data_IF_822306563307
#
_entry.id   IF_822306563307
#
_cell.length_a   1.000
_cell.length_b   1.000
_cell.length_c   1.000
_cell.angle_alpha   90.00
_cell.angle_beta   90.00
_cell.angle_gamma   90.00
#
_symmetry.space_group_name_H-M   'P 1'
#
loop_
_entity.id
_entity.type
_entity.pdbx_description
1 polymer ?
#
# COMPACT_ATOMS: atom_id res chain seq x y z
N UNK A 1 -19.89 24.00 -9.80
CA UNK A 1 -19.84 22.65 -10.38
C UNK A 1 -18.59 22.48 -10.09
N UNK A 2 -18.04 20.96 -9.78
CA UNK A 2 -17.08 20.04 -9.32
C UNK A 2 -16.71 19.53 -10.61
N UNK A 3 -15.22 20.11 -11.18
CA UNK A 3 -14.29 19.62 -12.76
C UNK A 3 -14.83 18.33 -12.21
N UNK A 4 -14.87 17.29 -13.23
CA UNK A 4 -14.66 16.66 -13.54
C UNK A 4 -13.27 15.13 -12.96
N UNK A 5 -11.95 16.05 -13.24
CA UNK A 5 -10.77 15.90 -12.71
C UNK A 5 -10.85 16.40 -11.46
N UNK A 6 -11.77 17.32 -10.46
CA UNK A 6 -11.42 17.19 -9.34
C UNK A 6 -10.55 16.64 -8.84
N UNK A 7 -9.40 16.89 -7.82
CA UNK A 7 -8.62 16.61 -6.74
C UNK A 7 -8.07 16.82 -6.01
N UNK A 8 -8.76 16.30 -4.62
CA UNK A 8 -7.87 16.99 -3.54
C UNK A 8 -7.50 16.37 -2.42
N UNK A 9 -6.42 17.46 -1.56
CA UNK A 9 -5.52 16.50 -0.73
C UNK A 9 -5.80 17.80 0.55
N UNK A 10 -5.46 17.05 1.73
CA UNK A 10 -4.96 17.96 2.62
C UNK A 10 -4.23 17.62 3.50
N UNK A 11 -3.23 18.98 3.63
CA UNK A 11 -2.03 19.77 4.46
C UNK A 11 -2.50 19.63 6.06
N UNK A 12 -2.27 18.41 6.71
CA UNK A 12 -1.82 18.80 8.03
C UNK A 12 -0.67 19.55 9.33
N UNK A 13 -1.11 19.29 10.23
CA UNK A 13 0.09 20.03 11.04
C UNK A 13 0.08 18.77 11.67
N UNK A 14 1.72 18.50 11.54
CA UNK A 14 2.23 17.03 12.78
C UNK A 14 1.84 17.53 13.84
N UNK A 15 1.39 17.47 14.85
CA UNK A 15 1.43 17.42 16.28
C UNK A 15 2.54 16.65 16.89
N UNK A 16 3.46 17.31 17.26
CA UNK A 16 4.78 16.38 18.30
C UNK A 16 4.05 15.48 19.15
N UNK A 17 4.55 14.19 19.69
CA UNK A 17 4.41 13.51 20.91
C UNK A 17 3.96 13.95 21.62
N UNK A 18 4.67 15.45 22.48
CA UNK A 18 4.57 15.82 23.66
C UNK A 18 3.29 16.77 23.66
N UNK A 19 2.75 17.15 22.08
CA UNK A 19 1.70 17.94 22.30
C UNK A 19 0.01 16.93 21.82
N UNK A 20 0.50 15.83 21.98
CA UNK A 20 -0.53 14.91 21.91
C UNK A 20 -0.27 14.15 23.79
N UNK A 21 0.57 14.02 24.20
CA UNK A 21 0.60 13.51 25.13
C UNK A 21 0.08 14.68 26.47
N UNK A 22 -0.21 15.83 26.61
CA UNK A 22 -0.32 17.03 27.46
C UNK A 22 -1.63 17.06 26.97
N UNK A 23 -3.30 16.67 27.50
CA UNK A 23 -4.46 16.80 27.43
C UNK A 23 -4.98 17.80 26.72
N UNK A 24 -6.24 17.81 26.53
CA UNK A 24 -7.19 19.03 26.25
C UNK A 24 -6.86 20.07 26.36
N UNK A 25 -6.19 20.29 27.70
CA UNK A 25 -6.10 22.04 28.08
C UNK A 25 -4.61 22.64 26.85
N UNK A 26 -3.94 22.00 26.36
CA UNK A 26 -3.28 22.60 25.58
C UNK A 26 -3.33 23.08 23.87
N UNK A 27 -4.66 22.70 23.73
CA UNK A 27 -5.25 22.46 22.14
C UNK A 27 -5.26 23.81 21.73
N UNK A 28 -5.67 24.45 22.66
CA UNK A 28 -6.10 26.45 22.41
C UNK A 28 -4.76 27.20 22.35
N UNK A 29 -3.87 26.58 22.96
CA UNK A 29 -2.29 27.05 22.53
C UNK A 29 -2.12 27.09 21.40
N UNK A 30 -2.28 25.59 21.21
CA UNK A 30 -1.48 25.12 19.34
C UNK A 30 -2.47 25.48 18.38
N UNK A 31 -3.20 25.74 18.76
CA UNK A 31 -4.44 26.61 17.77
C UNK A 31 -4.10 28.21 17.70
N UNK A 32 -3.90 28.71 18.60
CA UNK A 32 -3.42 29.86 18.42
C UNK A 32 -1.89 30.18 17.64
N UNK A 33 -1.22 29.00 17.40
CA UNK A 33 0.08 29.05 17.29
C UNK A 33 0.04 29.21 15.67
N UNK A 34 0.19 30.39 14.78
CA UNK A 34 0.08 30.43 13.21
C UNK A 34 1.64 29.40 12.89
N UNK A 35 1.25 29.07 12.39
CA UNK A 35 2.01 27.42 11.75
C UNK A 35 1.60 27.94 9.94
N UNK A 36 2.55 27.85 9.76
CA UNK A 36 3.02 27.75 7.92
C UNK A 36 3.79 27.25 7.48
N UNK A 37 3.47 27.19 6.12
CA UNK A 37 4.81 26.46 5.35
C UNK A 37 5.18 27.66 4.43
N UNK A 38 6.57 28.45 4.50
CA UNK A 38 7.20 29.23 4.12
C UNK A 38 7.83 29.20 3.08
N UNK A 39 9.17 29.97 2.46
CA UNK A 39 9.92 29.53 1.78
C UNK A 39 11.33 28.90 2.50
N UNK A 40 11.44 28.20 1.54
CA UNK A 40 12.70 27.41 1.79
C UNK A 40 14.08 27.33 1.07
N UNK A 41 14.94 26.83 1.29
CA UNK A 41 16.00 26.67 0.06
C UNK A 41 16.20 25.54 -0.33
N UNK A 42 16.40 25.20 -1.83
CA UNK A 42 16.46 23.82 -2.30
C UNK A 42 17.20 22.61 -1.65
N UNK A 43 18.47 23.35 -1.25
CA UNK A 43 19.64 22.08 -0.53
C UNK A 43 19.95 23.28 0.71
N UNK A 44 20.86 22.69 1.30
CA UNK A 44 21.20 23.64 2.80
C UNK A 44 22.68 24.77 2.14
N UNK A 45 22.98 24.35 1.01
CA UNK A 45 24.09 24.92 0.46
C UNK A 45 23.48 25.70 -0.94
N UNK A 46 22.37 25.51 -0.93
CA UNK A 46 22.02 26.34 -2.38
C UNK A 46 21.54 27.98 -2.33
N UNK A 47 21.62 29.00 -3.15
CA UNK A 47 21.34 30.13 -2.72
C UNK A 47 20.15 30.02 -3.72
N UNK A 48 19.16 29.46 -4.05
CA UNK A 48 17.98 29.13 -4.69
C UNK A 48 17.01 29.00 -3.99
N UNK A 49 15.95 29.68 -3.87
CA UNK A 49 14.54 29.52 -3.21
C UNK A 49 14.10 28.36 -3.53
N UNK A 50 13.36 26.79 -3.26
CA UNK A 50 12.71 26.04 -3.70
C UNK A 50 11.04 26.28 -4.00
N UNK A 51 10.78 26.19 -5.10
CA UNK A 51 9.57 26.35 -5.65
C UNK A 51 8.62 24.87 -5.94
N UNK A 52 9.20 23.77 -5.92
CA UNK A 52 8.77 22.18 -6.06
C UNK A 52 7.97 22.46 -7.22
N UNK A 53 8.40 23.51 -7.80
CA UNK A 53 7.93 23.26 -9.96
C UNK A 53 9.27 23.15 -10.72
N UNK A 54 8.98 22.53 -11.90
CA UNK A 54 10.03 22.68 -12.83
C UNK A 54 9.97 23.99 -13.59
N UNK A 55 11.25 24.57 -13.95
CA UNK A 55 11.24 25.91 -14.67
C UNK A 55 9.93 25.83 -16.33
N UNK A 56 9.33 25.01 -16.04
CA UNK A 56 8.72 24.57 -17.81
C UNK A 56 7.11 24.79 -16.94
N UNK A 57 6.95 24.27 -16.00
CA UNK A 57 5.60 24.27 -14.84
C UNK A 57 5.43 25.95 -14.81
N UNK A 58 6.50 26.37 -14.50
CA UNK A 58 6.44 28.08 -14.02
C UNK A 58 6.52 28.83 -14.92
N UNK A 59 6.73 28.77 -15.93
CA UNK A 59 6.84 29.41 -17.16
C UNK A 59 4.63 29.40 -17.89
N UNK A 60 4.19 28.14 -17.48
CA UNK A 60 3.03 28.19 -17.84
C UNK A 60 2.12 28.44 -16.54
N UNK A 61 2.36 28.61 -15.45
CA UNK A 61 1.35 28.59 -14.38
C UNK A 61 1.48 29.86 -14.06
N UNK A 62 2.70 30.38 -13.30
CA UNK A 62 3.13 31.57 -12.89
C UNK A 62 2.60 33.31 -13.60
N UNK A 63 2.88 33.14 -15.11
CA UNK A 63 2.66 34.33 -15.66
C UNK A 63 0.90 34.79 -15.32
N UNK A 64 -0.01 33.91 -15.06
CA UNK A 64 -1.48 34.04 -15.03
C UNK A 64 -1.88 34.55 -13.29
N UNK A 65 -0.50 34.39 -12.43
CA UNK A 65 -0.99 35.08 -11.12
C UNK A 65 0.37 36.15 -10.88
N UNK A 66 1.12 35.99 -11.61
CA UNK A 66 2.05 37.59 -11.76
C UNK A 66 1.44 38.50 -12.33
N UNK A 67 0.99 38.09 -13.38
CA UNK A 67 0.61 39.19 -14.40
C UNK A 67 1.95 39.43 -15.97
N UNK A 68 2.71 38.93 -15.61
CA UNK A 68 4.07 38.78 -16.37
C UNK A 68 4.21 37.78 -17.27
N UNK A 69 4.61 38.38 -18.28
CA UNK A 69 4.93 37.53 -19.39
C UNK A 69 6.48 36.42 -18.58
N UNK A 70 6.13 34.77 -19.19
CA UNK A 70 7.37 34.18 -18.86
C UNK A 70 8.48 34.72 -19.46
N UNK A 71 8.20 35.41 -20.53
CA UNK A 71 9.83 35.70 -21.69
C UNK A 71 10.27 37.17 -21.54
N UNK A 72 9.19 37.84 -20.29
CA UNK A 72 10.09 39.35 -19.34
C UNK A 72 11.56 38.83 -19.09
N UNK A 73 12.32 39.63 -18.65
CA UNK A 73 13.66 39.82 -17.98
C UNK A 73 13.34 40.12 -16.61
N UNK A 74 11.86 40.54 -16.05
CA UNK A 74 12.31 40.61 -14.91
C UNK A 74 11.27 39.26 -13.92
N UNK A 75 10.06 38.27 -15.11
CA UNK A 75 10.10 37.16 -14.67
C UNK A 75 10.22 36.51 -13.78
N UNK A 76 11.97 36.05 -14.05
CA UNK A 76 12.61 35.40 -12.69
C UNK A 76 12.48 35.73 -11.62
N UNK A 77 12.78 37.57 -11.56
CA UNK A 77 13.06 38.00 -10.27
C UNK A 77 11.61 38.37 -9.81
N UNK A 78 10.59 38.32 -10.35
CA UNK A 78 9.21 37.69 -9.41
C UNK A 78 8.84 37.11 -9.27
N UNK A 79 9.01 35.91 -10.25
CA UNK A 79 8.97 34.32 -9.29
C UNK A 79 9.66 34.19 -8.08
N UNK A 80 10.90 34.49 -8.21
CA UNK A 80 11.80 34.43 -6.65
C UNK A 80 11.39 35.28 -5.56
N UNK A 81 10.76 36.71 -5.96
CA UNK A 81 10.24 37.10 -4.99
C UNK A 81 8.54 36.31 -4.17
N UNK A 82 7.50 36.14 -5.87
CA UNK A 82 6.85 35.39 -5.28
C UNK A 82 6.81 33.93 -3.88
N UNK A 83 8.16 33.10 -4.17
CA UNK A 83 8.06 32.29 -3.66
C UNK A 83 8.78 32.39 -2.19
N UNK A 84 9.52 33.46 -2.54
CA UNK A 84 9.74 34.15 -1.00
C UNK A 84 8.70 34.85 0.05
N UNK A 85 7.70 35.42 -0.81
CA UNK A 85 6.55 35.30 0.13
C UNK A 85 5.24 34.63 -0.01
N UNK A 86 5.66 33.76 -0.49
CA UNK A 86 4.09 32.31 -0.08
C UNK A 86 4.65 32.17 1.05
N UNK A 87 3.10 32.06 1.93
CA UNK A 87 2.81 31.70 2.71
C UNK A 87 1.90 31.59 2.84
N UNK A 88 1.66 29.31 3.45
CA UNK A 88 0.77 28.63 2.99
C UNK A 88 0.43 28.48 4.45
N UNK A 89 -0.91 29.23 5.28
CA UNK A 89 -1.15 29.01 6.44
C UNK A 89 -2.14 27.83 6.59
N UNK A 90 -1.91 26.58 7.86
CA UNK A 90 -2.59 25.78 7.52
C UNK A 90 -3.39 25.58 8.98
N UNK A 91 -4.50 25.76 8.68
CA UNK A 91 -5.39 25.46 10.07
C UNK A 91 -5.19 24.25 11.18
N UNK A 92 -5.53 24.77 12.35
CA UNK A 92 -4.63 23.41 13.28
C UNK A 92 -5.98 22.42 13.08
N UNK A 93 -7.34 22.72 13.15
CA UNK A 93 -8.43 21.96 13.13
C UNK A 93 -8.65 20.81 11.94
N UNK A 94 -8.63 21.44 10.99
CA UNK A 94 -9.25 20.86 9.79
C UNK A 94 -8.15 20.69 9.06
N UNK A 95 -7.47 20.93 9.01
CA UNK A 95 -6.10 21.21 8.04
C UNK A 95 -6.76 21.96 6.81
N UNK A 96 -5.37 22.23 5.83
CA UNK A 96 -5.85 22.62 4.57
C UNK A 96 -6.35 21.83 3.30
N UNK A 97 -7.42 22.72 2.97
CA UNK A 97 -8.35 21.21 1.57
C UNK A 97 -7.48 22.34 0.16
N UNK A 98 -6.40 21.48 -0.77
CA UNK A 98 -6.00 22.03 -1.81
C UNK A 98 -6.59 21.27 -2.79
N UNK A 99 -7.01 21.82 -4.06
CA UNK A 99 -7.63 21.40 -5.47
C UNK A 99 -6.59 21.53 -6.04
N UNK A 100 -5.94 19.91 -6.37
CA UNK A 100 -4.98 20.06 -7.37
C UNK A 100 -5.08 19.15 -8.76
N UNK A 101 -6.34 19.32 -9.17
CA UNK A 101 -6.85 18.51 -10.51
C UNK A 101 -6.94 19.50 -11.52
N UNK A 102 -6.39 18.56 -12.58
CA UNK A 102 -5.86 19.38 -14.14
C UNK A 102 -7.33 19.56 -15.12
N UNK A 103 -7.26 20.24 -15.58
CA UNK A 103 -8.28 20.61 -16.90
C UNK A 103 -8.81 19.24 -17.44
N UNK A 104 -7.93 18.36 -18.05
CA UNK A 104 -7.98 17.28 -19.09
C UNK A 104 -7.66 15.94 -18.69
N UNK A 105 -6.10 15.71 -17.75
CA UNK A 105 -6.40 14.75 -17.37
C UNK A 105 -5.32 14.53 -16.31
N UNK A 106 -5.60 14.41 -14.97
CA UNK A 106 -4.79 14.34 -13.71
C UNK A 106 -3.37 13.38 -14.05
N UNK A 107 -3.19 12.57 -14.34
CA UNK A 107 -2.19 11.64 -14.60
C UNK A 107 -1.45 12.35 -15.57
N UNK A 108 -1.28 12.96 -17.04
CA UNK A 108 -0.97 13.61 -17.66
C UNK A 108 0.11 14.69 -16.95
N UNK A 109 1.16 15.32 -17.83
CA UNK A 109 2.01 16.21 -16.96
C UNK A 109 1.34 17.79 -17.62
N UNK A 110 1.58 18.82 -16.60
CA UNK A 110 0.91 20.35 -17.13
C UNK A 110 1.60 20.35 -18.07
N UNK A 111 0.33 21.00 -18.77
CA UNK A 111 0.66 21.62 -20.64
C UNK A 111 -0.42 22.31 -21.00
N UNK A 112 -0.42 23.39 -22.17
CA UNK A 112 -0.73 24.70 -22.18
C UNK A 112 -2.17 24.02 -22.04
N UNK A 113 -3.15 22.92 -22.31
CA UNK A 113 -4.21 22.24 -22.45
C UNK A 113 -4.76 21.69 -20.61
N UNK A 114 -3.72 21.60 -20.64
CA UNK A 114 -3.99 20.72 -19.00
C UNK A 114 -3.23 21.25 -18.06
N UNK A 115 -3.62 22.71 -18.11
CA UNK A 115 -3.21 23.76 -16.43
C UNK A 115 -4.16 22.98 -15.14
N UNK A 116 -3.99 23.19 -14.15
CA UNK A 116 -4.58 23.24 -12.80
C UNK A 116 -5.95 23.91 -12.52
N UNK A 117 -6.81 23.01 -12.23
CA UNK A 117 -7.99 23.92 -12.16
C UNK A 117 -7.70 25.22 -11.32
N UNK A 118 -7.27 24.82 -10.28
CA UNK A 118 -6.82 26.37 -9.38
C UNK A 118 -5.05 26.09 -9.02
N UNK A 119 -4.56 27.00 -10.18
CA UNK A 119 -3.36 27.75 -9.83
C UNK A 119 -2.30 27.78 -8.33
N UNK A 120 -3.04 28.26 -7.90
CA UNK A 120 -2.57 28.86 -6.18
C UNK A 120 -2.50 27.55 -5.65
N UNK A 121 -3.51 26.64 -5.61
CA UNK A 121 -3.39 25.46 -4.61
C UNK A 121 -2.27 24.32 -5.53
N UNK A 122 -2.58 24.22 -6.66
CA UNK A 122 -1.46 23.61 -7.46
C UNK A 122 -0.03 23.64 -6.72
N UNK A 123 0.42 24.97 -6.48
CA UNK A 123 1.59 25.74 -6.52
C UNK A 123 1.98 25.53 -5.02
N UNK A 124 0.89 25.83 -4.39
CA UNK A 124 1.01 24.96 -2.73
C UNK A 124 1.61 23.77 -2.04
N UNK A 125 0.61 23.25 -2.93
CA UNK A 125 0.97 21.39 -3.07
C UNK A 125 2.32 21.23 -3.52
N UNK A 126 2.51 21.54 -4.59
CA UNK A 126 3.77 21.27 -5.10
C UNK A 126 5.54 21.94 -4.43
N UNK A 127 5.03 23.18 -3.71
CA UNK A 127 5.72 23.94 -3.14
C UNK A 127 6.14 22.92 -1.58
N UNK A 128 4.88 22.35 -0.88
CA UNK A 128 4.82 21.49 0.19
C UNK A 128 5.23 20.53 0.16
N UNK A 129 5.13 19.35 -1.15
CA UNK A 129 5.74 18.18 -1.72
C UNK A 129 7.21 18.20 -0.83
N UNK A 130 7.76 19.24 -1.72
CA UNK A 130 9.21 19.32 -1.56
C UNK A 130 10.00 19.98 -0.59
N UNK A 131 9.09 20.80 0.49
CA UNK A 131 9.35 21.48 1.66
C UNK A 131 10.68 20.50 2.61
N UNK A 132 11.60 20.67 4.09
CA UNK A 132 11.91 19.81 4.34
C UNK A 132 11.14 19.27 5.20
N UNK A 133 10.27 20.52 5.86
CA UNK A 133 9.36 19.86 7.00
C UNK A 133 8.21 19.26 6.59
N UNK A 134 7.86 18.93 5.44
CA UNK A 134 6.78 18.31 5.24
C UNK A 134 6.73 16.86 4.64
N UNK A 135 6.25 16.62 5.25
CA UNK A 135 6.25 14.33 4.62
C UNK A 135 5.06 14.43 3.95
N UNK A 136 5.53 13.40 2.80
CA UNK A 136 4.32 13.28 1.96
C UNK A 136 2.96 11.92 2.68
N UNK A 137 3.08 11.52 3.92
CA UNK A 137 2.21 10.58 4.41
C UNK A 137 2.42 11.33 5.50
N UNK A 138 0.79 10.39 6.23
CA UNK A 138 1.00 10.47 7.95
C UNK A 138 2.07 9.74 8.58
N UNK A 139 2.36 8.93 7.90
CA UNK A 139 2.85 7.70 8.47
C UNK A 139 4.13 7.73 8.22
N UNK A 140 4.51 8.69 7.18
CA UNK A 140 6.21 9.55 7.53
C UNK A 140 6.66 10.57 8.44
N UNK A 141 5.32 10.90 8.55
CA UNK A 141 5.20 12.17 9.83
C UNK A 141 5.64 11.71 11.09
N UNK A 142 5.35 10.47 11.28
CA UNK A 142 5.08 9.70 13.07
C UNK A 142 6.48 9.69 13.32
N UNK A 143 6.63 9.96 14.35
CA UNK A 143 7.82 10.03 15.71
C UNK A 143 8.76 11.15 15.15
N UNK A 144 8.93 12.13 13.89
CA UNK A 144 9.35 12.76 13.18
C UNK A 144 9.73 14.08 14.03
N UNK A 145 10.28 14.61 14.81
CA UNK A 145 10.22 15.94 15.20
C UNK A 145 10.50 17.12 14.55
N UNK A 146 11.51 16.96 13.15
CA UNK A 146 11.61 17.75 12.31
C UNK A 146 10.63 17.74 11.39
N UNK A 147 9.40 17.16 11.43
CA UNK A 147 8.43 17.27 10.41
C UNK A 147 7.56 17.85 10.76
N UNK A 148 7.01 19.00 10.39
CA UNK A 148 5.68 20.04 11.00
C UNK A 148 4.31 19.64 10.59
N UNK A 149 4.51 19.13 9.00
CA UNK A 149 3.48 19.22 8.35
C UNK A 149 2.91 17.49 7.85
N UNK A 150 2.40 17.12 6.91
CA UNK A 150 2.23 15.87 6.47
C UNK A 150 0.83 16.17 5.37
N UNK A 151 1.31 15.91 4.25
CA UNK A 151 0.22 15.61 3.27
C UNK A 151 -0.86 14.27 2.71
N UNK A 152 -2.38 14.52 2.93
CA UNK A 152 -2.90 13.49 2.92
C UNK A 152 -3.88 13.17 1.63
N UNK A 153 -3.98 12.22 1.29
CA UNK A 153 -5.15 12.63 0.04
C UNK A 153 -5.94 11.44 0.59
N UNK A 154 -6.88 11.57 1.06
CA UNK A 154 -8.08 11.12 1.65
C UNK A 154 -9.00 10.06 0.56
N UNK A 155 -8.93 10.52 -0.29
CA UNK A 155 -10.04 9.49 -1.78
C UNK A 155 -9.31 8.31 -1.85
N UNK A 156 -7.52 8.68 -1.87
CA UNK A 156 -6.68 7.65 -2.12
C UNK A 156 -6.77 6.24 -0.91
N UNK A 157 -6.47 6.97 0.26
CA UNK A 157 -6.67 6.18 1.79
C UNK A 157 -8.21 5.68 1.88
N UNK A 158 -9.20 6.19 1.85
CA UNK A 158 -10.32 5.64 1.23
C UNK A 158 -10.45 4.48 0.44
N UNK A 159 -9.95 4.53 -0.80
CA UNK A 159 -10.26 3.43 -1.50
C UNK A 159 -8.97 2.15 -1.47
N UNK A 160 -8.33 3.00 -0.86
CA UNK A 160 -6.91 1.87 0.29
C UNK A 160 -7.74 0.96 1.39
N UNK A 161 -8.63 1.57 1.92
CA UNK A 161 -9.05 0.96 2.86
C UNK A 161 -10.41 0.44 2.82
N UNK A 162 -11.15 0.29 1.82
CA UNK A 162 -12.25 -0.11 0.87
C UNK A 162 -11.41 -1.34 0.63
N UNK A 163 -10.61 -1.19 -0.46
CA UNK A 163 -9.89 -2.66 -0.79
C UNK A 163 -9.53 -3.34 0.22
N UNK A 164 -8.86 -3.21 1.32
CA UNK A 164 -8.45 -3.94 2.59
C UNK A 164 -9.55 -4.51 3.12
N UNK A 165 -10.90 -3.34 3.53
CA UNK A 165 -11.84 -3.76 4.23
C UNK A 165 -12.91 -5.05 3.12
N UNK A 166 -12.07 -5.47 2.03
CA UNK A 166 -12.82 -5.97 1.06
C UNK A 166 -12.26 -7.35 0.83
N UNK A 167 -11.12 -7.23 1.00
CA UNK A 167 -9.90 -8.47 1.10
C UNK A 167 -10.06 -9.39 2.67
N UNK A 168 -10.70 -8.35 3.70
CA UNK A 168 -11.05 -8.81 4.91
C UNK A 168 -12.55 -9.64 4.84
N UNK A 169 -13.25 -9.01 4.29
CA UNK A 169 -14.71 -9.43 4.16
C UNK A 169 -14.63 -11.03 3.23
N UNK A 170 -13.90 -11.20 2.51
CA UNK A 170 -13.52 -12.30 1.52
C UNK A 170 -13.20 -13.17 1.94
N UNK A 171 -11.99 -12.54 3.22
CA UNK A 171 -11.48 -13.81 4.54
C UNK A 171 -12.17 -14.73 5.04
N UNK A 172 -13.02 -13.54 5.36
CA UNK A 172 -13.89 -14.06 6.61
C UNK A 172 -15.05 -14.72 5.85
N UNK A 173 -15.53 -14.43 4.78
CA UNK A 173 -16.65 -15.58 4.33
C UNK A 173 -16.08 -16.47 3.86
N UNK A 174 -14.87 -16.98 3.57
CA UNK A 174 -13.88 -17.91 2.93
C UNK A 174 -13.85 -18.98 3.69
N UNK A 175 -13.70 -18.32 5.10
CA UNK A 175 -13.48 -18.99 6.67
C UNK A 175 -14.92 -19.68 7.25
N UNK A 176 -15.97 -18.74 6.77
CA UNK A 176 -17.13 -19.13 7.29
C UNK A 176 -17.61 -20.59 6.57
N UNK A 177 -17.14 -20.40 5.30
CA UNK A 177 -18.07 -21.72 4.01
C UNK A 177 -16.84 -22.93 4.26
N UNK A 178 -15.75 -22.96 4.95
CA UNK A 178 -14.52 -24.00 5.32
C UNK A 178 -14.89 -24.56 6.77
N UNK A 179 -14.97 -23.68 7.67
CA UNK A 179 -14.95 -24.07 9.40
C UNK A 179 -15.81 -25.13 9.40
N UNK A 180 -17.35 -25.52 8.88
CA UNK A 180 -17.70 -26.78 9.47
C UNK A 180 -17.36 -27.75 9.18
N UNK A 181 -15.92 -27.78 8.07
CA UNK A 181 -15.26 -28.98 7.71
C UNK A 181 -13.47 -28.68 8.10
N UNK A 182 -13.96 -29.99 9.26
CA UNK A 182 -12.30 -30.53 9.55
C UNK A 182 -11.70 -30.74 8.75
N UNK A 183 -11.39 -30.82 7.82
CA UNK A 183 -10.98 -31.74 6.80
C UNK A 183 -10.03 -30.08 5.77
N UNK A 184 -10.85 -29.74 5.55
CA UNK A 184 -10.93 -28.34 4.83
C UNK A 184 -9.89 -27.30 5.89
N UNK A 185 -10.32 -27.33 7.12
CA UNK A 185 -9.63 -26.37 8.08
C UNK A 185 -8.45 -26.54 8.58
N UNK A 186 -8.13 -28.10 8.31
CA UNK A 186 -6.66 -28.67 8.56
C UNK A 186 -5.98 -28.50 7.45
N UNK A 187 -6.56 -28.33 5.85
CA UNK A 187 -5.74 -28.21 4.92
C UNK A 187 -5.03 -27.27 4.82
N UNK A 188 -5.94 -26.57 4.92
CA UNK A 188 -5.98 -25.16 5.44
C UNK A 188 -4.34 -24.07 6.11
N UNK A 189 -4.50 -24.87 6.75
CA UNK A 189 -3.68 -24.89 8.05
C UNK A 189 -2.22 -25.16 7.82
N UNK A 190 -2.27 -26.14 7.37
CA UNK A 190 -0.75 -27.07 6.71
C UNK A 190 -0.12 -25.86 5.55
N UNK A 191 -1.51 -25.27 4.44
CA UNK A 191 -0.92 -24.60 3.54
C UNK A 191 -0.57 -23.28 3.98
N UNK A 192 -1.08 -22.59 5.36
CA UNK A 192 -0.70 -21.91 5.95
C UNK A 192 0.89 -21.91 6.72
N UNK A 193 1.08 -23.29 6.87
CA UNK A 193 2.67 -23.00 7.55
C UNK A 193 2.48 -23.21 9.44
N UNK A 194 1.00 -23.95 9.26
CA UNK A 194 0.71 -24.42 10.59
C UNK A 194 0.68 -25.71 10.94
N UNK A 195 1.45 -26.03 11.88
CA UNK A 195 1.44 -27.51 12.53
C UNK A 195 0.48 -27.89 13.22
N UNK A 196 -0.25 -28.77 12.81
CA UNK A 196 -1.81 -29.44 13.55
C UNK A 196 -1.16 -30.13 14.76
N UNK A 197 0.03 -30.70 15.27
CA UNK A 197 0.24 -30.94 16.07
C UNK A 197 0.82 -30.13 17.40
N UNK A 198 1.00 -28.48 16.96
CA UNK A 198 1.65 -27.79 17.58
C UNK A 198 0.43 -26.92 18.27
N UNK A 199 -0.72 -27.04 17.80
CA UNK A 199 -1.79 -26.27 18.39
C UNK A 199 -2.53 -25.72 19.51
N UNK A 200 -2.10 -24.59 20.18
CA UNK A 200 -3.00 -24.90 21.78
C UNK A 200 -4.19 -24.32 21.60
N UNK A 201 -5.10 -23.95 20.67
CA UNK A 201 -6.55 -23.72 20.54
C UNK A 201 -6.95 -24.61 19.38
N UNK A 202 -8.38 -24.85 19.62
CA UNK A 202 -8.72 -25.46 18.41
C UNK A 202 -8.38 -24.73 16.48
N UNK A 203 -8.50 -25.92 15.77
CA UNK A 203 -8.08 -25.42 14.49
C UNK A 203 -8.88 -24.76 13.61
N UNK A 204 -9.94 -24.31 13.88
CA UNK A 204 -10.69 -23.49 13.69
C UNK A 204 -11.15 -21.93 14.17
N UNK A 205 -10.60 -21.87 15.40
CA UNK A 205 -9.82 -20.80 15.56
C UNK A 205 -8.82 -20.30 15.67
N UNK A 206 -7.91 -20.82 15.15
CA UNK A 206 -6.46 -20.80 14.91
C UNK A 206 -6.85 -19.99 13.29
N UNK A 207 -7.60 -20.59 12.67
CA UNK A 207 -7.58 -20.58 11.34
C UNK A 207 -8.01 -19.28 11.18
N UNK A 208 -9.29 -19.03 11.96
CA UNK A 208 -9.80 -17.73 12.04
C UNK A 208 -9.03 -16.51 12.47
N UNK A 209 -8.23 -16.49 13.25
CA UNK A 209 -7.10 -15.79 13.70
C UNK A 209 -6.17 -15.47 12.59
N UNK A 210 -5.77 -16.42 11.45
CA UNK A 210 -5.04 -16.21 10.20
C UNK A 210 -6.10 -15.05 9.62
N UNK A 211 -7.14 -15.52 9.27
CA UNK A 211 -8.39 -14.52 8.46
C UNK A 211 -8.32 -13.06 8.91
N UNK A 212 -8.21 -13.43 10.19
CA UNK A 212 -8.52 -11.29 10.62
C UNK A 212 -7.55 -11.17 10.42
N UNK A 213 -6.23 -11.88 10.87
CA UNK A 213 -4.88 -10.98 10.85
C UNK A 213 -3.89 -10.93 9.81
N UNK A 214 -4.18 -12.04 8.94
CA UNK A 214 -3.63 -12.12 7.47
C UNK A 214 -4.41 -12.07 6.18
N UNK A 215 -5.41 -11.32 6.46
CA UNK A 215 -6.41 -11.69 5.16
C UNK A 215 -6.16 -11.59 3.75
N UNK A 216 -5.06 -11.25 3.14
CA UNK A 216 -4.64 -11.13 1.41
C UNK A 216 -4.33 -12.92 1.74
N UNK A 217 -3.21 -12.75 2.90
CA UNK A 217 -2.39 -14.52 2.42
C UNK A 217 -3.47 -15.37 2.86
N UNK A 218 -4.83 -15.28 4.27
CA UNK A 218 -5.40 -16.30 3.93
C UNK A 218 -6.33 -16.88 2.35
N UNK A 219 -6.68 -15.46 1.89
CA UNK A 219 -7.10 -15.68 0.48
C UNK A 219 -6.66 -16.16 -0.32
N UNK A 220 -5.15 -15.60 -0.58
CA UNK A 220 -4.59 -16.85 -1.72
C UNK A 220 -4.15 -18.15 -1.37
N UNK A 221 -4.05 -18.35 -0.51
CA UNK A 221 -4.71 -19.67 0.13
C UNK A 221 -5.29 -20.33 -0.39
N UNK A 222 -6.60 -20.62 0.30
CA UNK A 222 -7.97 -21.00 0.70
C UNK A 222 -8.77 -20.86 -0.44
N UNK A 223 -8.85 -19.65 -1.43
CA UNK A 223 -9.43 -19.56 -2.51
C UNK A 223 -8.39 -19.78 -3.93
N UNK A 224 -7.45 -20.36 -3.70
CA UNK A 224 -6.52 -20.43 -4.77
C UNK A 224 -7.32 -21.77 -5.53
N UNK A 225 -7.48 -21.69 -6.93
CA UNK A 225 -7.67 -22.56 -7.55
C UNK A 225 -7.41 -24.09 -7.82
N UNK A 226 -6.16 -24.17 -6.84
CA UNK A 226 -5.07 -25.46 -7.07
C UNK A 226 -4.86 -26.10 -5.53
N UNK A 227 -6.08 -25.14 -4.65
CA UNK A 227 -6.26 -25.62 -3.30
C UNK A 227 -5.68 -27.35 -2.84
N UNK A 228 -6.50 -28.08 -3.49
CA UNK A 228 -6.52 -29.18 -2.96
C UNK A 228 -5.05 -30.06 -3.53
N UNK A 229 -4.58 -29.55 -4.68
CA UNK A 229 -3.51 -30.03 -5.20
C UNK A 229 -1.95 -29.49 -4.73
N UNK A 230 -1.83 -27.87 -3.99
CA UNK A 230 -1.18 -27.51 -2.88
C UNK A 230 -1.29 -28.48 -1.71
N UNK A 231 -2.04 -28.78 -1.05
CA UNK A 231 -2.19 -29.60 -0.09
C UNK A 231 -1.71 -30.95 -0.55
N UNK A 232 -1.87 -31.30 -1.12
CA UNK A 232 -0.91 -32.54 -1.35
C UNK A 232 0.42 -32.98 -1.37
N UNK A 233 0.70 -31.63 -2.49
CA UNK A 233 2.17 -31.68 -2.44
C UNK A 233 2.98 -30.81 -1.44
N UNK A 234 2.20 -30.34 -0.54
CA UNK A 234 3.21 -29.44 0.79
C UNK A 234 2.85 -31.38 1.79
N UNK A 235 1.73 -31.80 1.68
CA UNK A 235 1.48 -33.22 2.28
C UNK A 235 2.83 -34.23 2.20
N UNK A 236 2.71 -34.60 0.77
CA UNK A 236 3.40 -35.55 0.15
C UNK A 236 5.39 -35.19 0.77
N UNK A 237 5.47 -33.68 0.52
CA UNK A 237 7.11 -32.75 1.24
C UNK A 237 7.08 -33.35 2.50
N UNK A 238 6.33 -32.64 3.33
CA UNK A 238 6.51 -32.69 4.86
C UNK A 238 6.33 -34.62 5.27
N UNK A 239 6.10 -35.45 4.52
CA UNK A 239 6.32 -36.86 4.98
C UNK A 239 7.30 -37.32 4.18
N UNK A 240 7.73 -36.87 3.63
CA UNK A 240 9.05 -37.43 2.62
C UNK A 240 9.06 -38.44 1.83
N UNK A 241 7.49 -38.72 1.00
CA UNK A 241 7.08 -39.46 0.20
C UNK A 241 7.32 -39.07 -1.52
N UNK A 242 7.95 -37.62 -1.29
CA UNK A 242 8.41 -36.83 -2.66
C UNK A 242 9.73 -35.63 -1.99
N UNK A 243 10.69 -35.76 -2.96
CA UNK A 243 11.47 -34.74 -2.54
C UNK A 243 12.14 -34.01 -3.45
N UNK A 244 11.92 -32.23 -2.89
CA UNK A 244 12.18 -31.60 -4.15
C UNK A 244 14.09 -31.17 -4.42
N UNK A 245 14.62 -31.71 -5.10
CA UNK A 245 15.93 -31.72 -5.53
C UNK A 245 15.99 -30.23 -6.88
N UNK A 246 16.58 -28.70 -6.43
CA UNK A 246 16.58 -27.94 -7.08
C UNK A 246 14.84 -27.35 -7.13
N UNK A 247 14.44 -26.82 -8.19
CA UNK A 247 13.10 -26.82 -8.77
C UNK A 247 12.25 -27.91 -9.12
N UNK A 248 13.15 -29.37 -9.30
CA UNK A 248 12.59 -30.64 -9.50
C UNK A 248 11.88 -31.29 -8.60
N UNK A 249 10.93 -31.95 -8.87
CA UNK A 249 10.05 -33.11 -8.35
C UNK A 249 10.59 -34.46 -8.01
N UNK A 250 11.03 -35.38 -7.42
CA UNK A 250 10.75 -36.76 -7.61
C UNK A 250 10.50 -37.41 -6.89
N UNK A 251 9.82 -38.65 -6.73
CA UNK A 251 9.59 -39.75 -6.66
C UNK A 251 10.60 -40.09 -5.07
N UNK A 252 10.12 -40.72 -3.67
CA UNK A 252 11.77 -40.93 -2.82
C UNK A 252 11.93 -42.94 -2.80
N UNK A 253 10.98 -43.21 -3.68
CA UNK A 253 11.28 -44.58 -3.34
C UNK A 253 12.11 -45.12 -4.71
N UNK A 254 11.88 -44.95 -5.83
CA UNK A 254 12.00 -45.34 -7.13
C UNK A 254 13.43 -44.41 -7.79
N UNK A 255 13.10 -43.06 -7.00
CA UNK A 255 13.89 -41.69 -7.60
C UNK A 255 13.66 -41.33 -8.87
N UNK A 256 11.92 -41.55 -9.21
CA UNK A 256 11.69 -41.37 -10.67
C UNK A 256 11.41 -39.72 -10.83
N UNK A 257 11.69 -38.92 -11.50
CA UNK A 257 11.36 -37.91 -11.70
C UNK A 257 9.56 -37.28 -12.10
N UNK A 258 8.93 -36.78 -11.11
CA UNK A 258 7.39 -36.44 -11.09
C UNK A 258 7.47 -35.26 -11.80
N UNK A 259 7.73 -34.17 -11.88
CA UNK A 259 7.93 -32.86 -12.26
C UNK A 259 9.44 -31.72 -12.27
N UNK A 260 9.36 -31.03 -13.53
CA UNK A 260 10.61 -30.31 -13.58
C UNK A 260 10.22 -28.51 -12.61
N UNK A 261 8.43 -28.03 -12.79
CA UNK A 261 8.50 -27.31 -11.45
C UNK A 261 7.49 -27.42 -10.71
N UNK A 262 7.26 -26.53 -9.66
CA UNK A 262 5.92 -27.30 -9.30
C UNK A 262 4.29 -26.86 -9.76
N UNK A 263 4.32 -25.89 -10.82
CA UNK A 263 3.19 -25.71 -11.55
C UNK A 263 3.12 -27.07 -12.41
N UNK A 264 4.34 -28.01 -13.43
CA UNK A 264 4.41 -28.79 -13.56
C UNK A 264 3.34 -29.61 -12.84
N UNK A 265 4.20 -30.16 -11.17
CA UNK A 265 3.64 -30.90 -10.36
C UNK A 265 1.75 -30.75 -9.92
N UNK A 266 1.45 -29.70 -9.73
CA UNK A 266 0.25 -29.16 -9.92
C UNK A 266 -0.49 -29.74 -11.05
N UNK A 267 -0.11 -29.73 -12.35
CA UNK A 267 -1.04 -30.30 -13.42
C UNK A 267 -0.67 -31.53 -13.33
N UNK A 268 0.19 -32.33 -13.00
CA UNK A 268 0.91 -33.70 -12.85
C UNK A 268 -0.48 -34.22 -11.66
N UNK A 269 -0.57 -33.67 -10.38
CA UNK A 269 -1.47 -34.46 -9.55
C UNK A 269 -3.09 -34.05 -10.40
N UNK A 270 -3.54 -33.05 -11.39
CA UNK A 270 -5.02 -32.34 -11.50
C UNK A 270 -4.82 -33.85 -12.67
N UNK A 271 -4.03 -34.52 -13.02
CA UNK A 271 -4.16 -35.41 -14.69
C UNK A 271 -4.75 -36.78 -14.11
N UNK A 272 -5.89 -36.35 -13.62
CA UNK A 272 -6.63 -38.06 -13.15
C UNK A 272 -6.84 -38.94 -13.89
N UNK A 273 -6.36 -38.85 -15.12
CA UNK A 273 -6.63 -40.06 -16.09
C UNK A 273 -5.84 -40.57 -16.58
N UNK A 274 -4.26 -39.68 -16.92
CA UNK A 274 -2.94 -40.58 -16.94
C UNK A 274 -1.77 -40.86 -15.64
N UNK A 275 -2.46 -40.36 -14.65
CA UNK A 275 -0.93 -40.61 -13.15
C UNK A 275 -2.13 -40.91 -12.61
N UNK A 276 -3.12 -41.63 -12.22
CA UNK A 276 -4.41 -41.58 -11.56
C UNK A 276 -3.38 -43.07 -10.40
N UNK A 277 -2.54 -43.97 -11.14
CA UNK A 277 -2.41 -45.15 -10.34
C UNK A 277 -0.99 -44.52 -9.77
N UNK A 278 -0.01 -43.58 -10.08
CA UNK A 278 0.69 -43.17 -9.74
C UNK A 278 0.68 -42.29 -8.15
N UNK A 279 -0.71 -41.47 -8.31
CA UNK A 279 -0.99 -40.37 -7.52
C UNK A 279 -2.28 -41.27 -6.27
N UNK A 280 -2.30 -42.54 -7.13
CA UNK A 280 -3.46 -43.30 -6.14
C UNK A 280 -1.82 -44.00 -4.59
N UNK A 281 -0.47 -44.77 -5.64
CA UNK A 281 0.75 -44.55 -4.81
C UNK A 281 0.92 -43.93 -4.03
N UNK A 282 1.17 -42.75 -4.24
CA UNK A 282 1.51 -41.48 -3.45
C UNK A 282 0.74 -41.36 -2.48
N UNK A 283 -0.62 -41.30 -2.57
CA UNK A 283 -1.75 -41.15 -1.16
C UNK A 283 -1.47 -42.27 -0.48
N UNK A 284 -1.31 -43.78 -0.71
CA UNK A 284 -1.67 -44.49 -0.22
C UNK A 284 -0.16 -44.65 0.83
N UNK A 285 0.97 -44.08 0.81
CA UNK A 285 2.28 -44.07 0.96
C UNK A 285 1.90 -43.11 1.99
N UNK A 286 1.40 -42.19 1.61
CA UNK A 286 1.71 -40.98 2.38
C UNK A 286 0.66 -41.35 3.94
N UNK A 287 -0.93 -42.31 3.56
CA UNK A 287 -1.48 -42.93 5.06
C UNK A 287 -0.67 -43.49 5.78
N UNK A 288 0.18 -44.13 5.17
CA UNK A 288 1.15 -45.44 6.08
C UNK A 288 1.93 -44.67 7.13
N UNK A 289 2.65 -43.58 6.45
CA UNK A 289 3.73 -42.56 7.24
C UNK A 289 3.09 -41.79 7.83
N UNK A 290 1.49 -41.68 7.75
CA UNK A 290 0.71 -40.57 9.15
C UNK A 290 0.30 -41.22 9.69
N UNK A 291 -0.22 -42.98 9.73
CA UNK A 291 -1.10 -43.76 10.49
C UNK A 291 -0.01 -44.57 11.84
N UNK A 292 1.39 -44.07 12.04
CA UNK A 292 2.38 -44.31 12.80
C UNK A 292 2.48 -43.51 13.95
#
# INVERSE_FOLDING_TARGET
MNHSNSHKIFIYRNTSFLAAAQGKDVRPFFAAGNQSIGSYYETINASKIGSGLTAEEEKLILPEILYIDSKELEFKKEVRLFYINLDTKIPFDTGLELEIGLLEDNNAPISASNLPIKPMDYIRYRHALKHPRVAKSPEEAEGQNNIWFYIQDKALTNKRKKAQAAIKDEAIQAYLEIKSSENKVQQALLLLGKNLSSLEEPAETELRKIAESSPQKFVDVVLHKDFEANYWIQSFLDAGVIKQVGGRFYDVEDDSKLAESKEDLVTFLKDDSSNSEKIGLLKARYQDKTIK
#
